data_IF_274394597296
#
_entry.id   IF_274394597296
#
_cell.length_a   1.000
_cell.length_b   1.000
_cell.length_c   1.000
_cell.angle_alpha   90.00
_cell.angle_beta   90.00
_cell.angle_gamma   90.00
#
_symmetry.space_group_name_H-M   'P 1'
#
loop_
_entity.id
_entity.type
_entity.pdbx_description
1 polymer ?
#
# COMPACT_ATOMS: atom_id res chain seq x y z
N UNK A 1 9.99 -8.00 -18.45
CA UNK A 1 9.03 -8.00 -17.55
C UNK A 1 8.38 -9.38 -17.34
N UNK A 2 9.06 -10.52 -16.79
CA UNK A 2 8.08 -11.77 -17.02
C UNK A 2 7.43 -12.17 -15.51
N UNK A 3 8.48 -11.60 -14.53
CA UNK A 3 8.93 -12.73 -13.26
C UNK A 3 7.94 -11.70 -12.12
N UNK A 4 7.03 -10.70 -11.62
CA UNK A 4 6.58 -10.27 -11.01
C UNK A 4 5.36 -11.21 -10.79
N UNK A 5 4.97 -12.20 -11.12
CA UNK A 5 3.74 -13.46 -11.13
C UNK A 5 4.28 -14.66 -10.98
N UNK A 6 5.71 -14.56 -10.91
CA UNK A 6 6.51 -15.85 -10.83
C UNK A 6 6.08 -16.60 -9.35
N UNK A 7 5.03 -17.08 -9.45
CA UNK A 7 4.33 -18.38 -8.53
C UNK A 7 6.29 -19.12 -7.95
N UNK A 8 6.50 -18.54 -7.05
CA UNK A 8 7.61 -18.60 -6.15
C UNK A 8 7.03 -19.81 -5.64
N UNK A 9 6.78 -21.49 -5.81
CA UNK A 9 6.75 -22.49 -4.69
C UNK A 9 5.71 -22.80 -3.99
N UNK A 10 4.42 -23.13 -3.85
CA UNK A 10 3.91 -23.39 -2.94
C UNK A 10 3.17 -24.27 -3.71
N UNK A 11 3.76 -25.61 -2.51
CA UNK A 11 2.90 -26.95 -2.88
C UNK A 11 1.65 -26.83 -2.48
N UNK A 12 0.64 -26.46 -2.94
CA UNK A 12 -1.09 -26.28 -2.11
C UNK A 12 -1.69 -27.62 -2.55
N UNK A 13 -1.63 -28.50 -0.88
CA UNK A 13 -1.87 -29.77 -1.06
C UNK A 13 -3.72 -29.90 -1.52
N UNK A 14 -4.39 -28.77 -1.63
CA UNK A 14 -5.79 -28.87 -1.11
C UNK A 14 -6.39 -27.85 -2.24
N UNK A 15 -7.65 -28.12 -3.08
CA UNK A 15 -8.14 -27.17 -4.13
C UNK A 15 -8.74 -26.06 -3.21
N UNK A 16 -9.47 -26.16 -1.89
CA UNK A 16 -9.87 -24.93 -1.09
C UNK A 16 -8.73 -23.78 -0.51
N UNK A 17 -7.55 -24.25 -0.55
CA UNK A 17 -6.02 -23.61 0.34
C UNK A 17 -5.86 -22.13 -1.11
N UNK A 18 -6.06 -23.25 -2.57
CA UNK A 18 -5.90 -22.56 -3.72
C UNK A 18 -7.29 -21.42 -4.08
N UNK A 19 -8.45 -21.91 -3.78
CA UNK A 19 -9.43 -20.61 -3.90
C UNK A 19 -9.36 -20.07 -2.84
N UNK A 20 -8.99 -20.15 -1.72
CA UNK A 20 -9.04 -18.55 -0.67
C UNK A 20 -8.14 -17.87 -1.28
N UNK A 21 -6.70 -18.30 -1.83
CA UNK A 21 -5.27 -17.53 -1.94
C UNK A 21 -5.63 -17.12 -3.51
N UNK A 22 -6.79 -17.31 -4.31
CA UNK A 22 -7.12 -16.49 -5.84
C UNK A 22 -8.54 -15.31 -5.43
N UNK A 23 -9.53 -15.79 -4.06
CA UNK A 23 -10.17 -14.68 -3.85
C UNK A 23 -9.61 -13.12 -2.95
N UNK A 24 -8.10 -13.73 -2.72
CA UNK A 24 -7.31 -12.63 -1.72
C UNK A 24 -6.74 -11.96 -2.94
N UNK A 25 -6.12 -12.29 -4.06
CA UNK A 25 -5.36 -12.08 -4.83
C UNK A 25 -6.45 -11.08 -5.51
N UNK A 26 -7.57 -11.35 -5.81
CA UNK A 26 -8.81 -10.79 -6.35
C UNK A 26 -8.97 -9.22 -6.01
N UNK A 27 -8.88 -9.16 -4.47
CA UNK A 27 -8.97 -8.42 -4.05
C UNK A 27 -8.22 -7.12 -3.89
N UNK A 28 -6.97 -7.73 -3.47
CA UNK A 28 -5.69 -7.16 -4.09
C UNK A 28 -5.43 -6.41 -5.59
N UNK A 29 -6.14 -6.77 -6.23
CA UNK A 29 -5.91 -6.56 -7.61
C UNK A 29 -7.25 -5.03 -8.07
N UNK A 30 -7.99 -5.67 -7.58
CA UNK A 30 -9.18 -4.26 -7.25
C UNK A 30 -8.70 -3.35 -6.47
N UNK A 31 -8.12 -3.36 -5.23
CA UNK A 31 -7.55 -2.61 -4.52
C UNK A 31 -6.63 -1.66 -5.28
N UNK A 32 -5.21 -2.36 -5.94
CA UNK A 32 -4.04 -2.25 -7.00
C UNK A 32 -4.70 -1.28 -7.88
N UNK A 33 -6.01 -1.79 -8.66
CA UNK A 33 -6.30 -0.77 -9.69
C UNK A 33 -6.92 0.57 -9.46
N UNK A 34 -7.47 0.48 -8.48
CA UNK A 34 -8.27 1.92 -7.93
C UNK A 34 -6.86 2.41 -7.43
N UNK A 35 -6.33 2.23 -6.58
CA UNK A 35 -4.77 3.21 -6.33
C UNK A 35 -4.64 3.68 -7.60
N UNK A 36 -4.05 2.66 -8.54
CA UNK A 36 -3.46 3.20 -9.84
C UNK A 36 -3.87 4.07 -10.32
N UNK A 37 -5.42 3.88 -10.77
CA UNK A 37 -6.64 4.79 -11.03
C UNK A 37 -6.25 6.42 -10.49
N UNK A 38 -6.20 6.44 -9.26
CA UNK A 38 -6.02 7.98 -8.16
C UNK A 38 -4.39 8.11 -8.43
N UNK A 39 -3.66 7.35 -8.74
CA UNK A 39 -2.73 7.74 -9.30
C UNK A 39 -2.16 8.63 -10.39
N UNK A 40 -3.24 8.25 -11.67
CA UNK A 40 -3.23 8.38 -12.61
C UNK A 40 -4.14 10.13 -12.52
N UNK A 41 -4.98 10.02 -12.01
CA UNK A 41 -6.02 11.15 -11.77
C UNK A 41 -5.18 12.33 -10.39
N UNK A 42 -4.27 11.85 -10.35
CA UNK A 42 -3.49 12.67 -9.46
C UNK A 42 -2.04 13.13 -9.88
N UNK A 43 -1.56 12.47 -10.98
CA UNK A 43 -0.41 12.39 -11.59
C UNK A 43 0.74 11.52 -10.92
N UNK A 44 0.55 11.50 -9.92
CA UNK A 44 1.76 10.53 -8.63
C UNK A 44 2.31 9.72 -9.82
N UNK A 45 1.57 8.97 -10.91
CA UNK A 45 2.30 8.00 -11.67
C UNK A 45 3.25 8.56 -12.39
N UNK A 46 3.64 9.53 -12.45
CA UNK A 46 4.40 10.18 -13.22
C UNK A 46 5.80 10.39 -12.65
N UNK A 47 5.62 9.93 -10.82
CA UNK A 47 6.80 10.08 -9.79
C UNK A 47 6.85 9.02 -9.41
N UNK A 48 5.77 7.90 -9.28
CA UNK A 48 6.04 6.67 -8.70
C UNK A 48 5.50 5.73 -9.10
N UNK A 49 5.67 4.62 -9.27
CA UNK A 49 5.01 3.33 -9.20
C UNK A 49 4.35 2.87 -8.49
N UNK A 50 2.76 1.91 -8.74
CA UNK A 50 1.92 1.65 -7.71
C UNK A 50 3.47 1.29 -6.14
N UNK A 51 4.27 0.47 -6.38
CA UNK A 51 4.83 -0.06 -5.20
C UNK A 51 5.63 0.99 -4.95
N UNK A 52 6.53 1.46 -5.56
CA UNK A 52 7.09 2.66 -4.80
C UNK A 52 6.46 3.38 -4.18
N UNK A 53 4.95 3.81 -4.50
CA UNK A 53 4.57 4.56 -3.36
C UNK A 53 3.96 4.01 -1.94
N UNK A 54 3.88 2.63 -2.29
CA UNK A 54 3.56 2.03 -0.86
C UNK A 54 4.53 1.63 -0.05
N UNK A 55 5.86 1.83 -0.75
CA UNK A 55 6.83 1.35 0.13
C UNK A 55 7.24 3.02 0.70
N UNK A 56 7.03 3.86 -0.05
CA UNK A 56 7.35 5.15 0.97
C UNK A 56 6.52 5.53 1.84
N UNK A 57 5.12 5.19 1.67
CA UNK A 57 3.91 5.05 2.90
C UNK A 57 4.33 4.51 4.00
N UNK A 58 5.05 2.88 3.72
CA UNK A 58 5.05 1.97 4.26
C UNK A 58 5.81 2.54 5.81
N UNK A 59 6.55 3.53 5.80
CA UNK A 59 7.43 3.69 7.07
C UNK A 59 6.83 5.24 7.88
N UNK A 60 5.09 5.20 7.15
CA UNK A 60 4.74 6.15 7.70
C UNK A 60 3.82 5.37 9.01
N UNK A 61 4.55 5.19 9.98
CA UNK A 61 3.84 4.64 10.85
C UNK A 61 2.57 5.40 12.67
N UNK A 62 1.83 5.20 13.04
CA UNK A 62 1.40 5.82 13.67
C UNK A 62 1.98 5.25 15.46
N UNK A 63 2.83 5.24 16.45
CA UNK A 63 3.40 4.95 17.18
C UNK A 63 2.40 5.20 18.51
N UNK A 64 1.82 4.26 19.05
CA UNK A 64 0.84 4.62 20.13
C UNK A 64 1.85 4.08 21.70
N UNK A 65 2.11 5.08 22.17
CA UNK A 65 2.89 5.30 23.83
C UNK A 65 1.98 4.72 24.58
N UNK A 66 2.18 3.55 25.44
CA UNK A 66 1.18 3.53 26.48
C UNK A 66 1.91 4.65 27.68
N UNK A 67 1.26 5.61 27.76
CA UNK A 67 1.63 6.42 28.85
C UNK A 67 0.61 7.92 28.93
N UNK A 68 0.96 8.91 29.57
CA UNK A 68 0.54 10.62 29.36
C UNK A 68 0.87 10.88 28.05
N UNK A 69 1.56 10.57 26.54
CA UNK A 69 1.93 11.34 25.98
C UNK A 69 0.93 10.23 24.85
N UNK A 70 -0.59 11.06 24.28
CA UNK A 70 -1.13 10.54 23.02
C UNK A 70 -0.43 9.94 21.77
N UNK A 71 -1.09 9.58 21.07
CA UNK A 71 -0.83 9.12 20.10
C UNK A 71 0.61 10.03 18.91
N UNK A 72 1.46 9.35 18.70
CA UNK A 72 2.23 10.42 17.96
C UNK A 72 2.63 9.96 16.37
N UNK A 73 2.52 10.42 15.50
CA UNK A 73 2.40 9.71 14.48
C UNK A 73 4.53 10.03 14.14
N UNK A 74 5.06 9.10 13.97
CA UNK A 74 6.04 9.06 13.32
C UNK A 74 6.11 10.71 12.03
N UNK A 75 7.26 10.95 12.55
CA UNK A 75 7.77 12.37 11.86
C UNK A 75 7.62 12.48 10.23
N UNK A 76 5.99 12.81 9.04
CA UNK A 76 5.71 12.42 8.16
C UNK A 76 6.78 13.53 7.02
N UNK A 77 7.80 12.45 6.23
CA UNK A 77 8.77 13.04 5.53
C UNK A 77 8.26 13.42 4.18
N UNK A 78 9.15 14.79 3.62
CA UNK A 78 8.65 15.53 2.31
C UNK A 78 7.95 14.80 1.45
N UNK A 79 8.47 13.75 0.86
CA UNK A 79 7.62 12.80 0.17
C UNK A 79 6.34 12.05 0.58
N UNK A 80 6.21 12.51 1.94
CA UNK A 80 4.29 10.97 1.97
C UNK A 80 3.72 12.60 2.24
N UNK A 81 4.31 13.68 2.48
CA UNK A 81 3.45 15.02 3.01
C UNK A 81 2.64 15.06 1.54
N UNK A 82 3.47 15.62 0.30
CA UNK A 82 3.41 15.36 -0.96
C UNK A 82 2.40 14.49 -1.59
N UNK A 83 2.66 13.03 -1.38
CA UNK A 83 1.59 12.05 -1.34
C UNK A 83 0.42 12.30 -1.02
N UNK A 84 0.41 12.68 0.41
CA UNK A 84 -0.82 12.69 1.05
C UNK A 84 -1.84 13.89 0.68
N UNK A 85 -1.19 14.88 0.53
CA UNK A 85 -1.74 16.05 -0.18
C UNK A 85 -2.35 15.97 -1.61
N UNK A 86 -1.64 15.03 -2.60
CA UNK A 86 -1.92 14.98 -4.25
C UNK A 86 -3.32 13.62 -3.55
N UNK A 87 -3.05 13.00 -3.24
CA UNK A 87 -4.33 12.05 -2.45
C UNK A 87 -5.66 12.99 -2.04
N UNK A 88 -5.29 13.92 -1.35
CA UNK A 88 -6.24 14.61 -0.23
C UNK A 88 -6.84 14.04 0.60
N UNK A 89 -5.48 13.66 1.26
CA UNK A 89 -5.49 13.02 2.56
C UNK A 89 -5.36 13.84 3.93
N UNK A 90 -5.88 13.89 4.96
CA UNK A 90 -5.51 14.66 5.29
C UNK A 90 -4.57 13.85 6.83
N UNK A 91 -3.50 14.18 6.93
CA UNK A 91 -2.78 13.12 8.12
C UNK A 91 -3.82 13.37 9.68
N UNK A 92 -4.02 12.57 10.28
CA UNK A 92 -4.50 12.56 11.89
C UNK A 92 -3.36 12.74 12.62
N UNK A 93 -3.57 14.32 13.30
CA UNK A 93 -2.73 14.69 14.65
C UNK A 93 -3.20 13.67 15.17
#
# INVERSE_FOLDING_TARGET
>A
MKNQLDMKRLRIHSAASMDGRLFVQFIALILMSALRKKMRDTKLIEKYTVRELLLEMETLTQVRYSGKYGHILTEITKPQREILQSLKIQPKS
#
